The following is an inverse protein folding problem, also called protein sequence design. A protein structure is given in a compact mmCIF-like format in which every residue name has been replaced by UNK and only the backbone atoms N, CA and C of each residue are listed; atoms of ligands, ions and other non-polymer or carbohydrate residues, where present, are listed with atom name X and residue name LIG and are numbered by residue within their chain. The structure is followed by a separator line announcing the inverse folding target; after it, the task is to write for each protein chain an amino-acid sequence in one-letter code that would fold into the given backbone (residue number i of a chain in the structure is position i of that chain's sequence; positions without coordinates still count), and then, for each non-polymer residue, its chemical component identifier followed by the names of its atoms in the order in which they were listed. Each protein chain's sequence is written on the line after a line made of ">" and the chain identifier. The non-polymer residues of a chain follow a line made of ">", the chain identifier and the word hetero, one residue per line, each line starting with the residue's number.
data_IF_271575210334
#
_entry.id   IF_271575210334
#
_cell.length_a   1.000
_cell.length_b   1.000
_cell.length_c   1.000
_cell.angle_alpha   90.00
_cell.angle_beta   90.00
_cell.angle_gamma   90.00
#
_symmetry.space_group_name_H-M   'P 1'
#
loop_
_entity.id
_entity.type
_entity.pdbx_description
1 polymer ?
#
# COMPACT_ATOMS: atom_id res chain seq x y z
N UNK A 1 -24.97 -25.24 40.43
CA UNK A 1 -24.27 -26.54 39.70
C UNK A 1 -25.49 -26.57 38.85
N UNK A 2 -25.82 -25.73 37.87
CA UNK A 2 -24.67 -25.45 36.84
C UNK A 2 -24.68 -26.38 35.16
N UNK A 3 -26.30 -26.33 34.63
CA UNK A 3 -25.76 -26.49 33.16
C UNK A 3 -27.12 -26.41 32.86
N UNK A 4 -27.92 -25.39 31.62
CA UNK A 4 -28.72 -25.81 30.72
C UNK A 4 -28.36 -25.08 29.20
N UNK A 5 -28.81 -25.70 28.57
CA UNK A 5 -29.49 -24.99 27.03
C UNK A 5 -28.40 -25.42 26.31
N UNK A 6 -28.49 -26.49 25.45
CA UNK A 6 -28.14 -27.27 24.01
C UNK A 6 -29.77 -26.23 23.48
N UNK A 7 -29.67 -25.52 22.62
CA UNK A 7 -30.48 -24.63 21.20
C UNK A 7 -29.55 -24.18 20.25
N UNK A 8 -30.55 -24.46 19.37
CA UNK A 8 -30.06 -23.51 18.09
C UNK A 8 -29.05 -23.70 16.87
N UNK A 9 -29.15 -24.69 16.04
CA UNK A 9 -29.26 -24.54 14.95
C UNK A 9 -29.99 -24.72 13.65
N UNK A 10 -30.84 -23.54 13.42
CA UNK A 10 -32.26 -23.61 12.33
C UNK A 10 -31.70 -23.05 11.50
N UNK A 11 -31.95 -23.42 10.18
CA UNK A 11 -30.99 -22.67 9.19
C UNK A 11 -32.03 -21.66 8.46
N UNK A 12 -31.81 -20.27 7.89
CA UNK A 12 -32.95 -19.63 8.13
C UNK A 12 -32.38 -19.19 6.25
N UNK A 13 -32.57 -20.15 5.08
CA UNK A 13 -32.38 -19.97 3.91
C UNK A 13 -33.70 -19.57 2.75
N UNK A 14 -34.50 -19.29 2.86
CA UNK A 14 -35.64 -19.09 2.20
C UNK A 14 -36.44 -17.69 1.89
N UNK A 15 -35.81 -16.88 3.34
CA UNK A 15 -36.28 -15.27 2.73
C UNK A 15 -34.96 -14.51 2.66
N UNK A 16 -33.91 -14.70 2.79
CA UNK A 16 -33.07 -13.86 2.89
C UNK A 16 -32.40 -13.47 1.36
N UNK A 17 -32.82 -13.41 0.12
CA UNK A 17 -32.62 -13.46 -0.89
C UNK A 17 -33.19 -12.12 -1.26
N UNK A 18 -34.50 -11.70 -1.44
CA UNK A 18 -34.87 -10.42 -1.48
C UNK A 18 -34.33 -9.64 -0.25
N UNK A 19 -33.73 -9.64 0.91
CA UNK A 19 -33.27 -8.62 1.64
C UNK A 19 -31.54 -8.42 1.30
N UNK A 20 -31.14 -9.70 0.63
CA UNK A 20 -29.90 -9.34 0.44
C UNK A 20 -29.32 -8.06 -0.84
N UNK A 21 -30.08 -8.33 -1.86
CA UNK A 21 -30.15 -7.57 -2.75
C UNK A 21 -30.72 -6.22 -2.32
N UNK A 22 -31.72 -5.80 -1.61
CA UNK A 22 -32.06 -4.60 -1.10
C UNK A 22 -31.07 -4.28 0.12
N UNK A 23 -30.47 -5.15 0.93
CA UNK A 23 -29.36 -4.41 1.62
C UNK A 23 -28.03 -3.96 0.62
N UNK A 24 -27.67 -4.85 -0.13
CA UNK A 24 -26.64 -4.60 -0.98
C UNK A 24 -26.77 -3.21 -1.50
N UNK A 25 -28.17 -2.32 -2.23
CA UNK A 25 -27.99 -1.42 -2.38
C UNK A 25 -27.84 0.05 -1.63
N UNK A 26 -28.47 -0.50 -0.18
CA UNK A 26 -28.76 0.29 1.05
C UNK A 26 -26.84 0.75 1.51
N UNK A 27 -26.04 -0.63 1.25
CA UNK A 27 -24.97 -0.27 1.88
C UNK A 27 -23.68 0.29 0.61
N UNK A 28 -24.12 0.23 -0.75
CA UNK A 28 -23.25 0.67 -1.45
C UNK A 28 -23.64 2.54 -1.29
N UNK A 29 -24.84 2.68 -0.75
CA UNK A 29 -25.14 4.71 -0.62
C UNK A 29 -24.68 4.91 0.62
N UNK A 30 -24.49 3.94 1.51
CA UNK A 30 -23.71 4.24 2.80
C UNK A 30 -22.28 4.55 2.59
N UNK A 31 -21.80 3.84 1.94
CA UNK A 31 -20.20 4.20 1.46
C UNK A 31 -19.97 5.13 0.25
N UNK A 32 -20.97 5.89 0.40
CA UNK A 32 -20.74 6.90 -0.55
C UNK A 32 -21.35 8.64 0.36
N UNK A 33 -21.26 7.90 1.51
CA UNK A 33 -21.61 9.37 2.36
C UNK A 33 -20.82 8.96 3.78
N UNK A 34 -19.78 9.86 4.04
CA UNK A 34 -18.86 9.92 5.10
C UNK A 34 -19.76 10.06 6.12
N UNK A 35 -19.69 9.22 7.34
CA UNK A 35 -20.40 8.99 8.86
C UNK A 35 -20.70 10.17 9.68
N UNK A 36 -20.59 11.19 9.01
CA UNK A 36 -20.35 12.44 9.74
C UNK A 36 -21.62 13.58 9.33
N UNK A 37 -22.55 12.93 8.95
CA UNK A 37 -23.91 13.61 8.27
C UNK A 37 -25.81 13.04 8.63
N UNK A 38 -26.33 13.93 9.21
CA UNK A 38 -27.86 13.82 9.64
C UNK A 38 -28.31 13.10 8.74
N UNK A 39 -29.16 11.80 9.20
CA UNK A 39 -30.15 10.90 8.27
C UNK A 39 -31.35 11.72 7.34
N UNK A 40 -31.27 13.14 7.59
CA UNK A 40 -32.51 13.87 7.20
C UNK A 40 -31.93 14.60 5.51
N UNK A 41 -30.86 14.66 5.02
CA UNK A 41 -31.03 15.38 3.52
C UNK A 41 -30.66 14.27 2.44
N UNK A 42 -31.39 14.97 1.81
CA UNK A 42 -31.56 14.06 0.58
C UNK A 42 -29.72 14.23 -0.24
N UNK A 43 -29.80 13.25 -1.06
CA UNK A 43 -28.68 12.79 -1.66
C UNK A 43 -28.04 14.31 -3.25
N UNK A 44 -29.42 14.28 -3.60
CA UNK A 44 -29.16 16.19 -4.84
C UNK A 44 -28.56 17.03 -4.09
N UNK A 45 -29.22 17.51 -2.41
CA UNK A 45 -29.08 18.79 -2.00
C UNK A 45 -27.33 18.58 -1.19
N UNK A 46 -26.77 17.61 -0.53
CA UNK A 46 -25.74 17.15 -0.44
C UNK A 46 -24.57 17.36 -1.28
N UNK A 47 -24.93 17.08 -3.00
CA UNK A 47 -23.94 17.43 -3.75
C UNK A 47 -24.19 18.88 -4.20
N UNK A 48 -25.11 19.69 -4.16
CA UNK A 48 -25.04 21.01 -4.06
C UNK A 48 -24.39 21.48 -3.34
N UNK A 49 -24.18 21.37 -1.79
CA UNK A 49 -23.84 22.50 -1.08
C UNK A 49 -22.20 21.62 -0.74
N UNK A 50 -21.86 20.52 -1.21
CA UNK A 50 -20.07 20.64 -1.64
C UNK A 50 -19.89 20.86 -2.77
N UNK A 51 -20.56 21.05 -3.76
CA UNK A 51 -20.05 21.76 -5.07
C UNK A 51 -20.11 23.15 -4.27
N UNK A 52 -21.03 23.93 -3.65
CA UNK A 52 -21.01 24.97 -3.57
C UNK A 52 -19.26 25.56 -2.43
N UNK A 53 -19.02 24.77 -1.66
CA UNK A 53 -18.21 24.41 -0.82
C UNK A 53 -16.94 24.80 -1.20
N UNK A 54 -16.76 23.90 -2.80
CA UNK A 54 -15.74 23.47 -3.49
C UNK A 54 -15.35 24.61 -4.26
N UNK A 55 -16.41 25.09 -5.02
CA UNK A 55 -16.15 26.71 -5.26
C UNK A 55 -15.92 28.10 -4.54
N UNK A 56 -16.25 27.99 -3.34
CA UNK A 56 -16.19 28.63 -2.23
C UNK A 56 -14.67 28.79 -1.91
N UNK A 57 -14.27 27.24 -1.35
CA UNK A 57 -12.50 27.19 -1.07
C UNK A 57 -12.29 27.22 -2.48
N UNK A 58 -12.30 27.02 -3.40
CA UNK A 58 -11.67 27.54 -4.75
C UNK A 58 -11.46 29.25 -5.02
N UNK A 59 -12.64 29.90 -4.76
CA UNK A 59 -12.65 31.29 -4.70
C UNK A 59 -11.53 31.66 -3.73
N UNK A 60 -11.70 31.71 -2.90
CA UNK A 60 -10.63 32.15 -1.80
C UNK A 60 -9.27 31.37 -2.26
N UNK A 61 -8.80 30.28 -2.79
CA UNK A 61 -7.52 30.25 -3.29
C UNK A 61 -7.31 31.34 -4.43
N UNK A 62 -8.67 31.41 -5.26
CA UNK A 62 -8.26 32.14 -6.29
C UNK A 62 -7.92 33.44 -5.97
N UNK A 63 -8.42 34.08 -4.87
CA UNK A 63 -8.04 35.82 -4.36
C UNK A 63 -6.58 35.43 -3.77
N UNK A 64 -6.29 34.25 -3.18
CA UNK A 64 -4.98 34.76 -2.05
C UNK A 64 -3.15 34.27 -3.59
N UNK A 65 -3.61 33.61 -3.61
CA UNK A 65 -2.51 33.00 -5.12
C UNK A 65 -3.01 33.23 -6.61
N UNK A 66 -3.47 34.65 -6.89
CA UNK A 66 -3.85 35.07 -8.10
C UNK A 66 -3.14 34.33 -9.46
N UNK A 67 -1.80 34.45 -9.32
CA UNK A 67 -0.65 34.11 -10.61
C UNK A 67 -0.65 32.74 -10.64
N UNK A 68 -0.71 31.97 -9.66
CA UNK A 68 -0.57 30.24 -9.46
C UNK A 68 -1.73 29.54 -9.76
N UNK A 69 -2.77 30.11 -9.93
CA UNK A 69 -4.25 29.50 -9.82
C UNK A 69 -5.40 29.69 -10.93
N UNK A 70 -4.56 30.63 -11.73
CA UNK A 70 -5.15 30.53 -13.46
C UNK A 70 -5.49 29.49 -13.70
N UNK A 71 -7.06 29.27 -14.88
CA UNK A 71 -6.95 28.05 -15.79
C UNK A 71 -5.68 27.78 -16.16
N UNK A 72 -4.60 28.49 -16.22
CA UNK A 72 -3.38 27.72 -17.06
C UNK A 72 -2.28 27.92 -16.26
N UNK A 73 -2.20 28.02 -14.81
CA UNK A 73 -1.47 27.69 -13.49
C UNK A 73 -1.52 26.05 -13.03
N UNK A 74 0.08 26.14 -12.60
CA UNK A 74 0.46 24.41 -11.97
C UNK A 74 -0.93 23.86 -11.19
N UNK A 75 -1.16 25.02 -10.36
CA UNK A 75 -1.68 24.30 -8.76
C UNK A 75 -3.03 24.07 -9.32
N UNK A 76 -3.91 24.78 -10.36
CA UNK A 76 -5.24 24.30 -11.48
C UNK A 76 -5.36 23.01 -11.40
N UNK A 77 -4.08 22.49 -12.19
CA UNK A 77 -3.65 21.38 -13.03
C UNK A 77 -4.08 19.88 -11.87
N UNK A 78 -3.12 20.26 -10.40
CA UNK A 78 -2.81 19.77 -9.46
C UNK A 78 -4.52 19.12 -9.10
N UNK A 79 -5.67 20.59 -8.40
CA UNK A 79 -6.61 20.63 -8.18
C UNK A 79 -7.17 19.58 -8.74
N UNK A 80 -7.46 20.23 -10.12
CA UNK A 80 -8.38 19.23 -11.01
C UNK A 80 -7.89 18.23 -11.13
N UNK A 81 -6.91 17.62 -11.21
CA UNK A 81 -6.34 15.91 -11.17
C UNK A 81 -6.81 15.07 -9.86
N UNK A 82 -6.58 16.04 -8.75
CA UNK A 82 -7.57 15.32 -7.36
C UNK A 82 -8.97 15.19 -7.49
N UNK A 83 -9.25 16.25 -7.81
CA UNK A 83 -11.38 16.13 -7.87
C UNK A 83 -11.27 15.01 -8.59
N UNK A 84 -10.26 15.38 -10.07
CA UNK A 84 -11.10 14.27 -11.27
C UNK A 84 -10.97 12.31 -10.82
N UNK A 85 -9.57 12.48 -10.23
CA UNK A 85 -9.32 10.83 -9.47
C UNK A 85 -9.86 11.29 -8.49
N UNK A 86 -10.83 11.38 -7.55
CA UNK A 86 -11.44 11.14 -6.69
C UNK A 86 -13.15 10.73 -7.04
N UNK A 87 -13.34 11.50 -8.24
CA UNK A 87 -14.97 11.02 -8.44
C UNK A 87 -14.33 9.99 -9.57
N UNK A 88 -13.07 9.89 -10.08
CA UNK A 88 -13.23 8.41 -10.92
C UNK A 88 -12.61 7.16 -9.92
N UNK A 89 -12.17 7.52 -8.73
CA UNK A 89 -12.72 6.31 -7.56
C UNK A 89 -13.86 6.04 -7.56
N UNK A 90 -14.44 7.15 -7.38
CA UNK A 90 -16.01 6.82 -7.07
C UNK A 90 -16.98 5.89 -8.06
N UNK A 91 -16.64 6.91 -9.00
CA UNK A 91 -17.30 5.81 -10.38
C UNK A 91 -16.96 4.52 -10.48
N UNK A 92 -15.29 3.80 -10.09
CA UNK A 92 -14.55 2.65 -10.04
C UNK A 92 -15.27 1.69 -9.17
N UNK A 93 -15.58 2.93 -7.75
CA UNK A 93 -16.31 1.47 -6.66
C UNK A 93 -17.60 0.85 -7.27
N UNK A 94 -18.45 2.05 -8.02
CA UNK A 94 -19.77 1.60 -8.13
C UNK A 94 -19.68 0.20 -9.05
N UNK A 95 -18.95 0.28 -10.11
CA UNK A 95 -18.46 -1.06 -11.01
C UNK A 95 -17.86 -2.50 -10.27
N UNK A 96 -17.94 -2.00 -8.49
CA UNK A 96 -17.60 -3.03 -7.61
C UNK A 96 -15.85 -3.25 -7.55
N UNK A 97 -15.16 -2.41 -8.57
CA UNK A 97 -13.46 -2.48 -8.80
C UNK A 97 -13.49 -1.75 -7.46
N UNK A 98 -11.49 -1.69 -6.70
CA UNK A 98 -10.88 -1.04 -5.74
C UNK A 98 -10.81 0.40 -6.53
N UNK A 99 -11.34 1.64 -5.82
CA UNK A 99 -11.32 2.53 -6.01
C UNK A 99 -9.83 3.08 -6.31
N UNK A 100 -8.44 2.46 -6.12
CA UNK A 100 -7.18 2.97 -6.77
C UNK A 100 -7.08 2.87 -8.11
N UNK A 101 -7.63 1.62 -8.37
CA UNK A 101 -7.52 1.39 -10.22
C UNK A 101 -8.20 2.78 -11.09
N UNK A 102 -9.53 3.32 -9.92
CA UNK A 102 -9.70 4.09 -11.05
C UNK A 102 -8.94 5.70 -10.85
N UNK A 103 -8.54 5.89 -9.69
CA UNK A 103 -7.91 7.14 -9.24
C UNK A 103 -6.10 6.82 -10.43
N UNK A 104 -5.64 5.65 -10.19
CA UNK A 104 -4.76 5.40 -10.98
C UNK A 104 -4.49 5.97 -12.62
N UNK A 105 -6.24 5.14 -13.04
CA UNK A 105 -5.88 5.40 -14.71
C UNK A 105 -6.47 6.77 -14.85
N UNK A 106 -6.86 7.33 -14.43
CA UNK A 106 -7.26 9.00 -14.28
C UNK A 106 -5.87 9.72 -14.60
N UNK A 107 -4.85 9.69 -13.90
CA UNK A 107 -3.32 9.79 -14.10
C UNK A 107 -2.74 9.67 -14.92
N UNK A 108 -3.20 8.31 -15.46
CA UNK A 108 -2.22 7.84 -16.49
C UNK A 108 -3.18 8.63 -18.18
N UNK A 109 -4.43 8.85 -18.08
CA UNK A 109 -5.13 9.69 -18.91
C UNK A 109 -4.62 10.72 -18.78
N UNK A 110 -5.12 11.38 -17.74
CA UNK A 110 -4.02 13.15 -17.97
C UNK A 110 -2.87 13.37 -18.51
N UNK A 111 -2.00 12.33 -18.12
CA UNK A 111 -0.89 12.41 -18.53
C UNK A 111 -0.63 12.29 -19.98
N UNK A 112 -1.39 11.57 -20.43
CA UNK A 112 -1.22 11.19 -22.06
C UNK A 112 -1.37 12.40 -23.15
N UNK A 113 -2.62 12.92 -22.48
CA UNK A 113 -3.76 13.60 -23.37
C UNK A 113 -2.45 15.26 -22.76
N UNK A 114 -1.58 14.88 -21.99
CA UNK A 114 -0.99 16.49 -22.02
C UNK A 114 -0.98 17.67 -21.25
N UNK A 115 -2.21 17.24 -20.69
CA UNK A 115 -2.95 18.54 -19.43
C UNK A 115 -1.58 18.42 -18.47
N UNK A 116 -1.28 17.60 -17.75
CA UNK A 116 -0.13 17.79 -17.43
C UNK A 116 1.24 18.15 -17.33
N UNK A 117 2.07 19.09 -16.98
CA UNK A 117 3.67 19.27 -16.86
C UNK A 117 3.78 19.71 -15.60
N UNK A 118 4.54 19.01 -15.13
CA UNK A 118 5.04 19.12 -13.34
C UNK A 118 6.63 19.73 -14.12
N UNK A 119 6.60 21.06 -13.58
CA UNK A 119 8.11 22.07 -13.99
C UNK A 119 8.87 22.55 -12.48
N UNK A 120 9.65 22.30 -12.18
CA UNK A 120 10.35 23.06 -11.07
C UNK A 120 9.71 22.39 -9.42
N UNK A 121 9.28 23.08 -8.98
CA UNK A 121 9.14 23.01 -7.20
C UNK A 121 7.64 22.20 -6.69
N UNK A 122 6.81 22.25 -8.01
CA UNK A 122 5.88 21.15 -7.82
C UNK A 122 6.43 19.44 -7.87
N UNK A 123 7.50 19.01 -8.34
CA UNK A 123 7.75 17.83 -8.43
C UNK A 123 8.46 17.50 -7.31
N UNK A 124 9.35 18.25 -6.29
CA UNK A 124 9.12 18.02 -5.26
C UNK A 124 8.13 18.10 -3.95
N UNK A 125 7.23 18.52 -4.22
CA UNK A 125 6.17 18.80 -3.03
C UNK A 125 5.12 17.30 -4.06
N UNK A 126 5.20 17.26 -4.62
CA UNK A 126 4.99 15.99 -5.32
C UNK A 126 5.35 14.85 -4.36
N UNK A 127 6.59 14.66 -4.60
CA UNK A 127 7.62 14.05 -3.84
C UNK A 127 6.94 13.58 -2.47
N UNK A 128 7.48 15.02 -1.81
CA UNK A 128 6.97 15.26 -0.12
C UNK A 128 5.67 14.29 -0.07
N UNK A 129 4.64 14.97 -0.36
CA UNK A 129 3.56 14.21 -0.82
C UNK A 129 3.39 13.18 -0.82
N UNK A 130 3.58 12.26 -1.67
CA UNK A 130 4.03 10.93 -1.79
C UNK A 130 4.36 10.19 -0.03
N UNK A 131 5.56 10.86 -0.06
CA UNK A 131 6.27 10.48 1.58
C UNK A 131 5.38 10.34 2.47
N UNK A 132 4.59 11.59 2.97
CA UNK A 132 3.73 11.96 4.03
C UNK A 132 2.31 10.85 3.65
N UNK A 133 1.89 10.37 2.51
CA UNK A 133 0.80 9.83 2.29
C UNK A 133 1.05 8.45 2.64
N UNK A 134 2.39 7.82 2.07
CA UNK A 134 2.75 6.51 2.47
C UNK A 134 2.19 5.99 4.45
N UNK A 135 3.15 7.07 5.20
CA UNK A 135 3.43 7.01 6.18
C UNK A 135 1.64 7.50 6.77
N UNK A 136 0.91 7.50 6.72
CA UNK A 136 -0.44 8.19 6.57
C UNK A 136 -1.06 7.12 6.45
N UNK A 137 -1.31 6.33 5.09
CA UNK A 137 -2.02 5.02 4.82
C UNK A 137 -1.31 4.34 5.84
N UNK A 138 0.04 4.18 6.06
CA UNK A 138 0.52 2.96 7.28
C UNK A 138 -0.30 3.25 8.56
N UNK A 139 -0.27 4.60 9.38
CA UNK A 139 -0.44 4.79 10.44
C UNK A 139 -2.16 4.96 10.50
N UNK A 140 -3.28 4.97 9.24
CA UNK A 140 -4.29 4.18 9.08
C UNK A 140 -4.58 3.20 9.56
N UNK A 141 -3.45 2.24 8.81
CA UNK A 141 -3.79 0.26 8.66
C UNK A 141 -4.06 -0.11 10.54
N UNK A 142 -2.71 0.73 10.81
CA UNK A 142 -2.63 0.46 12.17
C UNK A 142 -3.14 0.61 13.16
N UNK A 143 -4.10 2.02 13.11
CA UNK A 143 -5.12 1.91 13.87
C UNK A 143 -6.34 1.13 13.66
N UNK A 144 -6.66 0.79 12.45
CA UNK A 144 -7.97 -0.46 11.91
C UNK A 144 -7.20 -1.41 13.22
N UNK A 145 -6.31 -1.80 13.74
CA UNK A 145 -6.20 -3.22 14.47
C UNK A 145 -6.75 -3.02 15.43
N UNK A 146 -7.17 -4.21 16.17
CA UNK A 146 -7.46 -4.69 17.49
C UNK A 146 -6.74 -3.96 18.85
N UNK A 147 -7.01 -2.95 19.08
CA UNK A 147 -6.52 -1.97 20.29
C UNK A 147 -5.93 -2.50 21.19
N UNK A 148 -7.13 -3.67 21.87
CA UNK A 148 -7.21 -4.34 23.03
C UNK A 148 -6.21 -5.49 22.89
N UNK A 149 -6.39 -6.03 21.77
CA UNK A 149 -5.24 -7.26 21.41
C UNK A 149 -3.29 -6.31 21.42
N UNK A 150 -3.59 -5.88 20.45
CA UNK A 150 -2.10 -4.58 20.66
C UNK A 150 -1.74 -4.12 22.09
N UNK A 151 -2.60 -3.79 22.87
CA UNK A 151 -2.04 -3.51 24.22
C UNK A 151 -1.33 -4.65 25.00
N UNK A 152 -2.16 -5.60 25.10
CA UNK A 152 -1.59 -6.60 25.52
C UNK A 152 -0.06 -7.58 24.83
N UNK A 153 -0.20 -6.89 23.56
CA UNK A 153 1.29 -7.47 22.93
C UNK A 153 2.04 -6.23 22.73
N UNK A 154 1.99 -5.28 23.08
CA UNK A 154 2.72 -4.17 22.88
C UNK A 154 4.04 -4.34 23.37
N UNK A 155 4.21 -4.73 24.04
CA UNK A 155 5.83 -4.67 24.56
C UNK A 155 6.20 -5.73 24.27
N UNK A 156 5.81 -6.67 23.54
CA UNK A 156 6.04 -7.86 22.65
C UNK A 156 6.58 -7.38 21.36
N UNK A 157 5.56 -6.38 20.59
CA UNK A 157 5.86 -5.91 19.30
C UNK A 157 7.07 -4.41 19.23
N UNK A 158 7.19 -3.70 20.66
CA UNK A 158 8.44 -2.95 20.94
C UNK A 158 9.51 -3.47 20.53
N UNK A 159 9.38 -4.56 21.56
CA UNK A 159 10.70 -5.21 21.39
C UNK A 159 11.73 -6.15 20.19
N UNK A 160 9.88 -6.36 19.32
CA UNK A 160 10.51 -6.88 17.94
C UNK A 160 10.74 -6.06 17.13
N UNK A 161 10.00 -4.81 16.91
CA UNK A 161 10.65 -3.98 15.65
C UNK A 161 11.72 -2.88 16.97
N UNK A 162 11.68 -2.42 17.83
CA UNK A 162 12.99 -1.60 17.92
C UNK A 162 14.41 -2.37 18.21
N UNK A 163 14.33 -3.32 19.18
CA UNK A 163 15.31 -3.76 19.69
C UNK A 163 16.36 -4.19 18.47
N UNK A 164 15.78 -5.38 17.59
CA UNK A 164 16.57 -5.68 16.37
C UNK A 164 17.00 -4.74 15.62
N UNK A 165 16.52 -3.82 15.43
CA UNK A 165 16.62 -2.53 14.76
C UNK A 165 17.96 -2.00 15.13
N UNK A 166 18.03 -1.66 17.03
CA UNK A 166 18.88 -0.79 17.35
C UNK A 166 19.83 -1.99 17.56
N UNK A 167 19.66 -2.79 17.71
CA UNK A 167 21.29 -3.90 17.83
C UNK A 167 21.77 -3.92 16.43
N UNK A 168 21.08 -4.20 15.56
CA UNK A 168 21.78 -3.99 13.87
C UNK A 168 22.17 -3.50 13.26
N UNK A 169 21.78 -1.56 13.92
CA UNK A 169 22.81 -0.68 13.52
C UNK A 169 23.35 -0.75 13.88
N UNK A 170 23.39 -0.75 15.28
CA UNK A 170 24.41 -0.68 16.01
C UNK A 170 25.77 -1.45 15.61
N UNK A 171 25.43 -3.37 15.26
CA UNK A 171 26.65 -3.75 15.18
C UNK A 171 27.43 -3.72 13.36
N UNK A 172 26.15 -3.35 12.65
CA UNK A 172 27.08 -2.89 11.17
C UNK A 172 27.83 -2.15 11.16
N UNK A 173 27.39 -0.75 12.26
CA UNK A 173 28.02 0.47 12.45
C UNK A 173 29.36 -0.05 13.30
N UNK A 174 29.44 -0.58 14.35
CA UNK A 174 30.23 -0.85 15.32
C UNK A 174 31.27 -2.22 14.46
N UNK A 175 31.04 -2.79 13.44
CA UNK A 175 31.69 -3.57 12.77
C UNK A 175 32.35 -2.72 11.04
N UNK A 176 31.49 -2.06 10.82
CA UNK A 176 31.75 -1.64 9.76
C UNK A 176 33.28 -0.11 9.86
N UNK A 177 32.95 0.38 11.02
CA UNK A 177 33.71 1.55 11.63
C UNK A 177 35.30 0.15 12.60
N UNK A 178 35.02 -0.50 13.04
CA UNK A 178 36.14 -1.03 13.96
C UNK A 178 37.12 -2.52 12.58
N UNK A 179 36.59 -2.94 11.81
CA UNK A 179 36.98 -4.08 10.95
C UNK A 179 37.44 -3.30 10.06
N UNK A 180 36.68 -2.44 8.70
CA UNK A 180 36.83 -2.35 7.90
C UNK A 180 37.57 -0.86 7.97
N UNK A 181 37.50 -0.06 8.82
CA UNK A 181 38.11 1.10 8.70
C UNK A 181 37.45 2.38 8.25
N UNK A 182 36.04 2.16 8.21
CA UNK A 182 34.91 3.26 7.48
C UNK A 182 34.72 4.47 8.30
N UNK A 183 34.58 5.25 7.92
CA UNK A 183 34.07 6.64 8.80
C UNK A 183 32.64 6.31 9.61
N UNK A 184 31.98 6.82 10.62
CA UNK A 184 31.16 5.85 10.97
C UNK A 184 29.72 6.29 10.19
N UNK A 185 30.09 7.52 9.36
CA UNK A 185 28.72 8.16 8.35
C UNK A 185 28.47 6.78 7.38
N UNK A 186 29.83 6.12 6.94
CA UNK A 186 29.23 4.89 5.97
C UNK A 186 28.83 3.54 6.78
N UNK A 187 29.58 3.26 8.13
CA UNK A 187 28.92 2.07 9.17
C UNK A 187 26.97 2.63 8.68
N UNK A 188 26.26 3.40 8.88
CA UNK A 188 25.40 4.23 9.33
C UNK A 188 24.45 4.27 7.83
N UNK A 189 25.05 4.10 7.05
CA UNK A 189 24.31 4.34 5.41
C UNK A 189 24.48 2.75 5.27
N UNK A 190 25.72 2.29 5.73
CA UNK A 190 25.33 0.73 5.55
C UNK A 190 24.15 -0.16 6.55
N UNK A 191 23.91 0.44 7.45
CA UNK A 191 22.56 0.08 8.19
C UNK A 191 21.13 0.32 7.45
N UNK A 192 21.06 0.92 6.57
CA UNK A 192 20.14 1.19 5.91
C UNK A 192 19.72 -0.24 4.87
N UNK A 193 21.01 -0.68 4.53
CA UNK A 193 20.77 -1.99 3.88
C UNK A 193 20.45 -2.95 4.40
N UNK A 194 20.57 -2.86 5.70
CA UNK A 194 19.93 -4.33 6.83
C UNK A 194 18.35 -4.12 6.98
N UNK A 195 17.39 -3.15 6.08
CA UNK A 195 16.11 -3.70 6.44
C UNK A 195 15.67 -4.97 5.70
N UNK A 196 16.14 -5.92 5.04
CA UNK A 196 15.91 -7.23 4.39
C UNK A 196 15.75 -7.92 6.12
N UNK A 197 17.22 -7.99 6.61
CA UNK A 197 16.99 -8.62 7.73
C UNK A 197 16.11 -8.40 8.50
N UNK A 198 16.13 -7.14 8.81
CA UNK A 198 14.21 -6.37 10.00
C UNK A 198 12.87 -7.28 9.30
N UNK A 199 13.07 -6.87 8.15
CA UNK A 199 11.68 -7.15 8.01
C UNK A 199 11.24 -9.07 7.79
N UNK A 200 12.25 -9.47 7.70
CA UNK A 200 11.82 -11.14 8.11
C UNK A 200 11.92 -11.45 9.21
N UNK A 201 12.45 -10.56 10.59
CA UNK A 201 12.18 -10.55 12.24
C UNK A 201 10.45 -10.27 12.26
N UNK A 202 10.22 -8.76 11.35
CA UNK A 202 8.87 -8.30 11.91
C UNK A 202 8.00 -9.57 11.58
N UNK A 203 8.20 -9.99 10.68
CA UNK A 203 7.06 -11.44 10.37
C UNK A 203 7.03 -12.44 11.30
N UNK A 204 8.15 -12.92 12.29
CA UNK A 204 7.99 -14.09 13.28
C UNK A 204 7.01 -13.42 14.77
N UNK A 205 6.34 -12.07 14.51
CA UNK A 205 5.69 -11.71 15.43
C UNK A 205 4.38 -12.12 14.76
N UNK A 206 3.93 -12.79 14.26
CA UNK A 206 2.53 -13.52 13.73
C UNK A 206 2.65 -15.15 14.34
N UNK A 207 1.44 -15.16 14.81
CA UNK A 207 0.89 -16.68 15.34
C UNK A 207 1.69 -17.82 14.64
N UNK A 208 2.70 -17.87 15.71
CA UNK A 208 3.80 -18.94 15.48
C UNK A 208 3.29 -20.05 15.30
N UNK A 209 1.85 -21.03 15.92
CA UNK A 209 1.18 -21.92 15.89
C UNK A 209 0.63 -22.40 14.73
N UNK A 210 -0.18 -21.06 13.78
CA UNK A 210 -0.96 -21.03 13.20
C UNK A 210 0.24 -20.86 11.87
N UNK A 211 1.39 -20.36 11.59
CA UNK A 211 2.04 -19.95 10.63
C UNK A 211 2.90 -21.27 10.79
N UNK A 212 3.97 -21.88 11.39
CA UNK A 212 4.31 -23.34 11.28
C UNK A 212 3.14 -24.38 10.85
N UNK A 213 1.96 -24.21 10.63
CA UNK A 213 0.90 -25.11 10.20
C UNK A 213 0.90 -24.88 8.59
N UNK A 214 1.04 -23.82 8.18
CA UNK A 214 0.99 -23.08 7.20
C UNK A 214 2.17 -22.15 6.43
N UNK A 215 3.26 -22.79 7.04
CA UNK A 215 4.77 -22.04 6.38
C UNK A 215 5.19 -22.59 5.00
N UNK A 216 4.67 -23.43 4.69
CA UNK A 216 5.20 -24.06 3.38
C UNK A 216 3.87 -23.76 2.42
N UNK A 217 2.50 -23.09 2.71
CA UNK A 217 1.68 -22.53 1.86
C UNK A 217 2.46 -21.01 1.81
N UNK A 218 2.98 -20.37 2.85
CA UNK A 218 3.61 -19.02 3.03
C UNK A 218 4.44 -19.04 2.09
N UNK A 219 5.78 -19.59 2.06
CA UNK A 219 6.77 -19.46 1.09
C UNK A 219 6.33 -19.85 0.01
N UNK A 220 5.50 -20.69 -0.22
CA UNK A 220 4.69 -21.33 -1.89
C UNK A 220 3.93 -20.12 -2.34
N UNK A 221 3.21 -19.04 -1.43
CA UNK A 221 2.74 -17.80 -1.59
C UNK A 221 3.28 -16.36 -1.99
N UNK A 222 4.64 -16.79 -1.15
CA UNK A 222 5.35 -15.51 -1.19
C UNK A 222 6.34 -15.36 -2.82
N UNK A 223 7.28 -16.96 -2.92
CA UNK A 223 8.15 -16.90 -4.40
C UNK A 223 7.32 -17.21 -5.23
N UNK A 224 6.26 -18.09 -5.45
CA UNK A 224 6.05 -18.41 -6.77
C UNK A 224 5.40 -17.53 -7.59
N UNK A 225 4.54 -16.05 -6.77
CA UNK A 225 3.98 -15.47 -8.09
C UNK A 225 5.26 -14.54 -8.07
N UNK A 226 5.89 -13.83 -7.07
CA UNK A 226 6.89 -13.04 -7.46
C UNK A 226 8.08 -13.56 -8.00
N UNK A 227 8.27 -14.78 -8.69
CA UNK A 227 9.05 -14.90 -9.82
C UNK A 227 8.54 -14.98 -10.76
N UNK A 228 7.85 -15.72 -10.69
CA UNK A 228 6.38 -15.85 -12.17
C UNK A 228 6.23 -14.35 -12.67
N UNK A 229 6.09 -13.57 -12.08
CA UNK A 229 5.83 -11.93 -12.23
C UNK A 229 7.34 -11.37 -12.76
N UNK A 230 8.33 -11.55 -12.08
CA UNK A 230 9.25 -10.93 -12.48
C UNK A 230 9.61 -11.74 -13.84
N UNK A 231 10.01 -12.70 -14.05
CA UNK A 231 9.85 -13.84 -15.48
C UNK A 231 8.70 -13.26 -16.23
N UNK A 232 7.86 -12.84 -16.03
CA UNK A 232 6.89 -13.24 -17.62
C UNK A 232 7.45 -11.63 -17.36
N UNK A 233 7.35 -10.51 -16.20
CA UNK A 233 7.74 -9.26 -16.93
C UNK A 233 9.31 -8.57 -17.50
N UNK A 234 10.13 -10.10 -17.09
CA UNK A 234 10.86 -9.75 -18.05
C UNK A 234 11.50 -10.13 -19.19
N UNK A 235 10.01 -11.68 -19.26
CA UNK A 235 10.42 -12.01 -21.33
C UNK A 235 9.48 -10.80 -21.62
N UNK A 236 8.40 -10.34 -21.50
CA UNK A 236 7.33 -9.00 -21.74
C UNK A 236 8.77 -7.97 -22.21
N UNK A 237 9.17 -7.35 -21.31
CA UNK A 237 9.85 -6.33 -21.65
C UNK A 237 11.08 -6.32 -22.39
N UNK A 238 11.70 -7.80 -22.56
CA UNK A 238 12.55 -8.12 -23.67
C UNK A 238 11.90 -8.25 -25.01
N UNK A 239 11.07 -8.74 -25.29
CA UNK A 239 10.67 -8.74 -26.46
C UNK A 239 9.62 -8.26 -27.16
N UNK A 240 8.69 -7.29 -25.45
CA UNK A 240 8.19 -6.07 -26.32
C UNK A 240 9.30 -4.73 -26.16
N UNK A 241 9.95 -4.40 -25.68
CA UNK A 241 10.28 -3.29 -25.42
C UNK A 241 11.84 -3.41 -25.99
N UNK A 242 12.44 -4.33 -26.26
CA UNK A 242 13.65 -4.91 -26.60
C UNK A 242 14.56 -4.40 -25.46
N UNK A 243 14.40 -4.21 -24.60
CA UNK A 243 15.45 -4.23 -23.14
C UNK A 243 16.08 -5.53 -22.86
N UNK A 244 17.73 -5.46 -22.61
CA UNK A 244 18.17 -6.68 -22.07
C UNK A 244 17.67 -7.35 -20.72
N UNK A 245 17.90 -9.06 -21.19
CA UNK A 245 17.57 -9.96 -19.70
C UNK A 245 17.49 -9.23 -18.52
N UNK A 246 19.04 -8.46 -18.14
CA UNK A 246 19.12 -8.06 -16.82
C UNK A 246 18.30 -6.93 -16.09
N UNK A 247 18.03 -6.18 -17.42
CA UNK A 247 17.22 -5.09 -17.52
C UNK A 247 15.45 -5.46 -17.09
N UNK A 248 14.83 -6.30 -17.49
CA UNK A 248 14.31 -7.09 -17.83
C UNK A 248 13.50 -7.62 -16.42
N UNK A 249 14.41 -8.33 -15.96
CA UNK A 249 14.23 -8.78 -14.49
C UNK A 249 14.72 -8.25 -13.62
N UNK A 250 15.43 -7.28 -13.56
CA UNK A 250 15.03 -5.99 -12.16
C UNK A 250 13.86 -5.37 -12.91
N UNK A 251 13.48 -4.85 -13.72
CA UNK A 251 12.14 -4.57 -14.19
C UNK A 251 10.85 -5.49 -13.72
N UNK A 252 10.99 -6.53 -13.31
CA UNK A 252 10.67 -7.64 -13.00
C UNK A 252 10.54 -7.65 -11.50
N UNK A 253 11.43 -7.66 -10.53
CA UNK A 253 11.63 -7.62 -9.44
C UNK A 253 10.86 -6.33 -8.78
N UNK A 254 11.19 -4.98 -9.52
CA UNK A 254 10.97 -3.81 -9.05
C UNK A 254 9.01 -3.63 -9.45
N UNK A 255 8.34 -4.58 -10.38
CA UNK A 255 6.65 -4.40 -10.40
C UNK A 255 6.06 -5.85 -9.84
N UNK A 256 6.93 -6.47 -9.26
CA UNK A 256 6.27 -7.94 -8.79
C UNK A 256 6.47 -7.35 -6.96
N UNK A 257 6.69 -6.53 -6.42
CA UNK A 257 6.50 -5.72 -4.94
C UNK A 257 4.82 -6.03 -4.82
N UNK A 258 4.72 -6.61 -3.88
CA UNK A 258 3.14 -6.23 -3.61
C UNK A 258 2.85 -5.32 -2.37
N UNK A 259 2.39 -4.28 -2.51
CA UNK A 259 2.68 -3.03 -0.95
C UNK A 259 1.47 -3.54 -0.18
N UNK A 260 1.95 -3.76 1.30
CA UNK A 260 0.86 -4.59 2.01
C UNK A 260 0.13 -3.11 2.63
N UNK A 261 0.40 -1.87 2.22
CA UNK A 261 -0.10 -0.45 2.88
C UNK A 261 -1.65 -0.51 2.23
N UNK A 262 -1.70 -1.15 1.01
CA UNK A 262 -2.99 -1.31 0.61
C UNK A 262 -4.23 -2.57 0.85
N UNK A 263 -2.63 -3.33 0.67
CA UNK A 263 -4.11 -4.71 1.24
C UNK A 263 -4.43 -4.97 2.53
N UNK A 264 -3.24 -4.50 3.41
CA UNK A 264 -3.91 -4.56 4.96
C UNK A 264 -5.35 -4.25 5.16
N UNK A 265 -5.78 -3.17 4.77
CA UNK A 265 -6.77 -2.43 5.28
C UNK A 265 -7.62 -2.82 4.30
N UNK A 266 -7.45 -3.45 3.13
CA UNK A 266 -8.59 -4.06 2.72
C UNK A 266 -9.23 -6.03 3.45
N UNK A 267 -7.90 -6.02 4.12
CA UNK A 267 -8.35 -7.71 4.48
C UNK A 267 -8.70 -6.95 5.98
N UNK A 268 -8.54 -6.00 6.79
CA UNK A 268 -9.16 -6.07 7.86
C UNK A 268 -10.98 -5.36 7.69
N UNK A 269 -10.90 -4.84 6.21
CA UNK A 269 -12.59 -4.60 6.06
C UNK A 269 -13.30 -5.75 5.78
N UNK A 270 -12.83 -7.23 5.41
CA UNK A 270 -12.79 -8.29 4.73
C UNK A 270 -13.06 -8.88 6.64
N UNK A 271 -12.22 -9.37 7.32
CA UNK A 271 -12.32 -9.60 8.55
C UNK A 271 -12.98 -8.80 9.46
N UNK A 272 -13.48 -7.60 9.37
CA UNK A 272 -14.98 -7.30 10.07
C UNK A 272 -16.10 -7.85 9.77
N UNK A 273 -16.11 -7.99 8.31
CA UNK A 273 -17.50 -8.67 7.60
C UNK A 273 -17.66 -10.74 8.17
N UNK A 274 -16.23 -11.20 8.66
CA UNK A 274 -16.24 -12.35 9.08
C UNK A 274 -15.81 -13.46 7.99
N UNK A 275 -15.19 -12.30 6.98
CA UNK A 275 -14.76 -13.26 5.92
C UNK A 275 -12.98 -13.50 6.32
N UNK A 276 -12.58 -15.32 6.23
CA UNK A 276 -11.61 -15.86 6.02
C UNK A 276 -10.96 -15.94 7.29
N UNK A 277 -11.65 -15.63 8.84
CA UNK A 277 -11.08 -15.01 10.13
C UNK A 277 -10.83 -16.74 10.82
N UNK A 278 -11.44 -17.85 10.45
CA UNK A 278 -11.47 -18.88 10.88
C UNK A 278 -10.35 -20.34 10.19
N UNK A 279 -10.27 -19.50 9.04
CA UNK A 279 -8.80 -19.75 8.34
C UNK A 279 -7.16 -18.90 8.30
N UNK A 280 -7.47 -17.97 9.15
CA UNK A 280 -6.33 -17.25 9.30
C UNK A 280 -6.24 -16.60 7.87
N UNK A 281 -6.34 -16.35 6.89
CA UNK A 281 -6.34 -16.20 5.64
C UNK A 281 -5.32 -14.59 6.03
N UNK A 282 -6.16 -13.38 6.54
CA UNK A 282 -5.56 -12.25 6.46
C UNK A 282 -4.09 -12.65 7.28
N UNK A 283 -4.07 -13.04 8.57
CA UNK A 283 -2.33 -13.28 9.15
C UNK A 283 -1.71 -13.82 8.10
N UNK A 284 -2.23 -14.56 6.45
CA UNK A 284 -1.06 -15.57 5.78
C UNK A 284 -1.07 -15.19 5.13
N UNK A 285 -1.90 -13.88 4.45
CA UNK A 285 -1.50 -12.82 3.21
C UNK A 285 -0.76 -11.80 3.49
N UNK A 286 -1.08 -11.40 5.02
CA UNK A 286 -0.10 -10.80 5.27
C UNK A 286 1.62 -11.14 6.03
N UNK A 287 1.65 -12.61 6.28
CA UNK A 287 3.15 -12.50 6.30
C UNK A 287 3.69 -13.13 4.92
N UNK A 288 3.01 -13.34 4.20
CA UNK A 288 3.47 -13.96 2.97
C UNK A 288 3.49 -12.55 1.92
N UNK A 289 3.11 -11.38 2.36
CA UNK A 289 2.99 -10.24 1.32
C UNK A 289 4.52 -9.85 1.92
N UNK A 290 4.44 -10.10 3.41
CA UNK A 290 6.38 -9.17 3.99
C UNK A 290 7.55 -10.03 2.98
N UNK A 291 7.14 -11.59 3.41
CA UNK A 291 8.31 -12.11 2.49
C UNK A 291 8.60 -12.26 1.05
N UNK A 292 7.18 -11.74 0.49
CA UNK A 292 7.45 -11.05 -1.10
C UNK A 292 8.02 -9.85 -0.84
N UNK A 293 7.84 -8.69 -0.68
CA UNK A 293 8.73 -7.71 -0.40
C UNK A 293 10.27 -8.14 -0.11
N UNK A 294 10.87 -8.49 1.10
CA UNK A 294 12.23 -9.24 1.18
C UNK A 294 12.67 -10.00 -0.45
N UNK A 295 11.91 -10.55 -0.78
CA UNK A 295 12.24 -11.46 -1.69
C UNK A 295 12.89 -10.30 -3.09
N UNK A 296 11.44 -9.99 -3.51
CA UNK A 296 11.56 -8.64 -4.22
C UNK A 296 12.92 -7.29 -4.27
N UNK A 297 12.50 -7.28 -3.23
CA UNK A 297 14.25 -6.30 -2.84
C UNK A 297 15.30 -6.58 -3.15
N UNK A 298 15.55 -8.07 -2.37
CA UNK A 298 16.76 -8.69 -2.86
C UNK A 298 17.14 -9.11 -4.04
N UNK A 299 16.36 -9.58 -4.79
CA UNK A 299 16.02 -10.35 -6.03
C UNK A 299 16.77 -8.66 -7.21
N UNK A 300 15.89 -7.74 -6.63
CA UNK A 300 16.25 -6.19 -7.31
C UNK A 300 18.15 -5.64 -6.68
N UNK A 301 18.01 -5.78 -5.65
CA UNK A 301 19.77 -5.58 -5.25
C UNK A 301 20.68 -6.61 -6.08
N UNK A 302 20.53 -8.06 -6.10
CA UNK A 302 21.60 -8.32 -6.29
C UNK A 302 21.28 -8.22 -8.11
N UNK A 303 20.31 -8.12 -8.72
CA UNK A 303 20.22 -7.79 -10.19
C UNK A 303 20.94 -6.51 -11.04
N UNK A 304 20.56 -5.71 -9.68
CA UNK A 304 21.41 -4.38 -9.85
C UNK A 304 22.91 -4.09 -9.64
N UNK A 305 23.18 -5.26 -8.71
CA UNK A 305 24.99 -5.29 -8.60
C UNK A 305 25.32 -5.59 -9.86
N UNK A 306 24.80 -7.19 -10.44
CA UNK A 306 25.40 -7.44 -11.17
C UNK A 306 25.33 -6.68 -12.33
N UNK A 307 24.22 -5.74 -12.77
CA UNK A 307 24.49 -5.02 -13.72
C UNK A 307 25.81 -4.02 -13.84
N UNK A 308 25.81 -3.25 -12.57
CA UNK A 308 26.64 -2.12 -12.43
C UNK A 308 28.04 -2.94 -11.87
N UNK A 309 27.97 -4.56 -11.58
CA UNK A 309 29.62 -4.86 -12.16
C UNK A 309 30.03 -5.34 -13.00
N UNK A 310 29.14 -5.44 -14.30
CA UNK A 310 29.41 -5.91 -15.62
C UNK A 310 29.78 -4.57 -16.44
N UNK A 311 29.64 -3.37 -15.51
CA UNK A 311 30.50 -1.89 -16.34
C UNK A 311 31.46 -1.81 -16.01
N UNK A 312 32.11 -2.23 -17.15
CA UNK A 312 33.50 -2.00 -17.85
C UNK A 312 33.71 -0.55 -17.29
N UNK A 313 34.62 -0.15 -16.57
CA UNK A 313 34.97 1.05 -16.12
C UNK A 313 35.88 2.27 -17.63
N UNK A 314 34.85 3.18 -17.48
CA UNK A 314 34.98 3.30 -19.09
C UNK A 314 36.58 4.13 -18.78
N UNK A 315 37.63 3.31 -18.72
CA UNK A 315 39.00 3.84 -18.76
C UNK A 315 39.89 4.13 -20.71
N UNK A 316 38.87 4.22 -21.52
CA UNK A 316 39.20 4.15 -22.67
C UNK A 316 38.66 5.56 -23.01
N UNK A 317 38.70 6.48 -22.48
CA UNK A 317 39.13 7.89 -22.69
C UNK A 317 40.55 8.68 -22.51
#
# INVERSE_FOLDING_TARGET
>A
MDSPCVQQYRSPRSASLGTACRNKRKTLINRLLPSAVCPQQSLPLYLFTAAILLLLLWGVLYTLFKDLVAPRGPLFHMLFLFILAYLAGQLTSLCRLPPLLGMLVTGIVLRNVGFFHMTGIFVDLVSTLRNTAMVVILIKAGLGLDAGALRRLSLIVVRLAFIPCLAEAATVCLVSHFLLGYSWLWGLLLGNTAMVVILIKAGLGLDAGALRRLSLIVVRLAFIPCLAEAATVCLVSHFLLGYSWLWGLLLGFILGAVSPAVVVPSLLTLKEKGYGEDKGISTLVVAASSIDDIAAISGFGIVLSVIFSQGKIVNDI
#
